data_IF_128610403137
#
_entry.id   IF_128610403137
#
_cell.length_a   1.000
_cell.length_b   1.000
_cell.length_c   1.000
_cell.angle_alpha   90.00
_cell.angle_beta   90.00
_cell.angle_gamma   90.00
#
_symmetry.space_group_name_H-M   'P 1'
#
loop_
_entity.id
_entity.type
_entity.pdbx_description
1 polymer ?
#
# COMPACT_ATOMS: atom_id res chain seq x y z
N UNK A 1 -49.78 -0.23 58.50
CA UNK A 1 -48.14 -0.14 57.48
C UNK A 1 -47.49 -0.77 56.82
N UNK A 2 -47.61 -0.35 55.52
CA UNK A 2 -47.67 -1.21 54.13
C UNK A 2 -46.04 -0.49 53.77
N UNK A 3 -44.94 -1.44 54.14
CA UNK A 3 -43.85 -0.97 53.47
C UNK A 3 -43.66 -1.35 52.11
N UNK A 4 -43.39 -0.66 51.13
CA UNK A 4 -42.96 -1.30 49.97
C UNK A 4 -41.85 -0.93 49.47
N UNK A 5 -41.36 -2.13 48.63
CA UNK A 5 -40.04 -2.04 48.66
C UNK A 5 -39.81 -1.93 46.69
N UNK A 6 -39.03 -0.78 46.71
CA UNK A 6 -38.88 -0.40 45.70
C UNK A 6 -37.70 -1.28 44.91
N UNK A 7 -37.93 -1.77 43.93
CA UNK A 7 -36.47 -2.65 43.33
C UNK A 7 -35.79 -1.95 42.22
N UNK A 8 -34.58 -1.40 42.41
CA UNK A 8 -33.74 -0.62 41.33
C UNK A 8 -33.33 -1.62 40.45
N UNK A 9 -33.49 -1.60 39.21
CA UNK A 9 -33.11 -2.63 38.40
C UNK A 9 -31.41 -1.64 37.75
N UNK A 10 -30.21 -2.39 38.06
CA UNK A 10 -29.26 -2.04 37.70
C UNK A 10 -29.19 -2.31 36.03
N UNK A 11 -29.27 -1.50 35.26
CA UNK A 11 -28.45 -2.18 33.74
C UNK A 11 -26.97 -1.72 33.64
N UNK A 12 -26.50 -2.97 33.63
CA UNK A 12 -24.96 -3.28 33.54
C UNK A 12 -24.91 -3.08 31.64
N UNK A 13 -23.90 -1.97 31.32
CA UNK A 13 -24.13 -1.44 30.65
C UNK A 13 -22.65 -2.85 30.08
N UNK A 14 -22.75 -3.50 29.40
CA UNK A 14 -21.62 -4.44 28.77
C UNK A 14 -20.78 -3.77 27.64
N UNK A 15 -20.45 -3.05 28.17
CA UNK A 15 -18.83 -2.68 26.57
C UNK A 15 -18.66 -4.20 25.69
N UNK A 16 -18.76 -4.37 25.17
CA UNK A 16 -18.31 -5.32 23.82
C UNK A 16 -17.04 -4.72 23.44
N UNK A 17 -15.86 -4.63 24.03
CA UNK A 17 -14.59 -4.74 23.72
C UNK A 17 -14.35 -5.89 22.59
N UNK A 18 -14.90 -5.70 21.16
CA UNK A 18 -14.56 -6.44 20.04
C UNK A 18 -13.30 -6.30 19.74
N UNK A 19 -12.15 -7.14 20.08
CA UNK A 19 -11.30 -7.53 19.79
C UNK A 19 -10.87 -7.48 18.45
N UNK A 20 -10.51 -6.45 17.92
CA UNK A 20 -10.28 -6.13 16.33
C UNK A 20 -9.41 -7.16 16.14
N UNK A 21 -9.43 -8.10 15.74
CA UNK A 21 -8.50 -9.29 14.62
C UNK A 21 -8.73 -8.60 13.47
N UNK A 22 -7.57 -7.40 13.15
CA UNK A 22 -7.56 -6.88 11.24
C UNK A 22 -6.21 -7.49 11.24
N UNK A 23 -6.22 -7.91 9.66
CA UNK A 23 -4.82 -8.31 9.06
C UNK A 23 -3.90 -6.35 9.69
N UNK A 24 -2.84 -6.14 9.50
CA UNK A 24 -2.09 -5.59 10.40
C UNK A 24 -2.23 -3.55 9.84
N UNK A 25 -3.19 -4.11 8.28
CA UNK A 25 -3.14 -2.70 7.81
C UNK A 25 -4.52 -2.22 7.27
N UNK A 26 -5.22 -2.84 7.39
CA UNK A 26 -6.94 -2.69 7.03
C UNK A 26 -7.58 -3.78 8.10
N UNK A 27 -9.14 -3.21 8.13
CA UNK A 27 -9.93 -4.32 9.08
C UNK A 27 -10.37 -5.30 8.23
N UNK A 28 -10.30 -6.24 9.16
CA UNK A 28 -10.43 -7.40 8.64
C UNK A 28 -12.04 -7.64 7.54
N UNK A 29 -13.08 -7.06 8.12
CA UNK A 29 -14.27 -7.41 7.30
C UNK A 29 -14.29 -5.74 6.07
N UNK A 30 -13.58 -5.23 6.59
CA UNK A 30 -13.55 -4.09 5.02
C UNK A 30 -13.28 -4.35 3.85
N UNK A 31 -14.57 -3.93 2.84
CA UNK A 31 -14.91 -4.07 1.69
C UNK A 31 -13.22 -4.39 0.74
N UNK A 32 -13.06 -4.93 -0.61
CA UNK A 32 -12.07 -4.94 -1.04
C UNK A 32 -11.60 -3.34 -1.24
N UNK A 33 -10.19 -2.92 -1.19
CA UNK A 33 -9.78 -1.75 -1.95
C UNK A 33 -10.19 -1.31 -3.39
N UNK A 34 -10.45 -0.25 -3.64
CA UNK A 34 -10.92 0.23 -4.89
C UNK A 34 -9.72 0.83 -5.74
N UNK A 35 -9.48 -0.02 -6.97
CA UNK A 35 -8.20 0.80 -8.02
C UNK A 35 -8.90 1.97 -8.43
N UNK A 36 -8.15 2.63 -9.13
CA UNK A 36 -8.48 4.00 -10.44
C UNK A 36 -9.04 2.60 -11.62
N UNK A 37 -9.01 3.61 -12.10
CA UNK A 37 -10.26 3.66 -13.56
C UNK A 37 -9.49 2.23 -14.14
N UNK A 38 -8.16 3.16 -14.44
CA UNK A 38 -6.93 2.22 -15.34
C UNK A 38 -5.51 3.32 -15.05
N UNK A 39 -4.84 2.47 -16.11
CA UNK A 39 -3.29 3.33 -15.99
C UNK A 39 -3.01 2.55 -17.46
N UNK A 40 -2.60 4.18 -17.40
CA UNK A 40 -1.09 4.12 -19.17
C UNK A 40 -0.07 3.57 -18.95
N UNK A 41 0.48 2.36 -18.90
CA UNK A 41 1.53 1.76 -18.40
C UNK A 41 2.75 2.81 -18.85
N UNK A 42 3.25 3.00 -20.12
CA UNK A 42 3.89 3.79 -20.71
C UNK A 42 4.13 5.12 -19.97
N UNK A 43 2.80 6.11 -19.58
CA UNK A 43 3.43 6.76 -17.96
C UNK A 43 3.48 6.85 -16.81
N UNK A 44 3.40 5.36 -16.63
CA UNK A 44 3.46 4.91 -15.38
C UNK A 44 4.68 4.25 -15.22
N UNK A 45 5.61 3.78 -16.53
CA UNK A 45 6.84 3.57 -16.34
C UNK A 45 8.01 4.56 -16.01
N UNK A 46 9.29 4.55 -15.41
CA UNK A 46 10.20 4.86 -14.94
C UNK A 46 10.39 4.68 -13.91
N UNK A 47 11.12 5.52 -12.94
CA UNK A 47 11.57 6.03 -11.50
C UNK A 47 10.06 6.56 -10.31
N UNK A 48 9.85 5.68 -9.79
CA UNK A 48 9.47 6.14 -8.55
C UNK A 48 10.14 6.26 -7.18
N UNK A 49 10.04 7.10 -6.39
CA UNK A 49 10.33 7.50 -5.15
C UNK A 49 9.78 7.16 -4.27
N UNK A 50 10.18 6.14 -3.05
CA UNK A 50 9.55 5.44 -1.90
C UNK A 50 9.04 6.53 -1.14
N UNK A 51 7.67 7.13 -0.95
CA UNK A 51 7.87 8.54 0.00
C UNK A 51 7.50 7.94 1.37
N UNK A 52 6.65 5.96 1.54
CA UNK A 52 6.22 6.44 2.95
C UNK A 52 6.15 4.69 2.44
N UNK A 53 5.73 4.14 3.52
CA UNK A 53 5.35 2.55 3.40
C UNK A 53 4.40 1.89 4.98
N UNK A 54 3.96 0.90 4.74
CA UNK A 54 4.26 -0.23 5.77
C UNK A 54 5.09 -0.57 5.93
N UNK A 55 5.76 -0.99 7.23
CA UNK A 55 6.55 -1.82 7.66
C UNK A 55 6.67 -3.45 7.19
N UNK A 56 7.98 -4.05 6.08
CA UNK A 56 7.67 -5.17 5.93
C UNK A 56 8.73 -5.74 6.11
N UNK A 57 8.71 -7.31 6.36
CA UNK A 57 9.90 -7.72 6.20
C UNK A 57 11.21 -7.78 5.45
N UNK A 58 10.64 -7.58 3.75
CA UNK A 58 12.02 -7.47 2.95
C UNK A 58 12.41 -6.39 2.66
N UNK A 59 11.96 -5.47 3.03
CA UNK A 59 12.45 -3.75 3.23
C UNK A 59 12.72 -3.25 4.59
N UNK A 60 13.38 -4.20 5.70
CA UNK A 60 14.27 -3.85 6.80
C UNK A 60 15.24 -3.39 6.78
N UNK A 61 15.73 -1.99 7.13
CA UNK A 61 17.05 -1.11 6.90
C UNK A 61 17.03 -0.51 5.64
N UNK A 62 16.01 -0.26 4.74
CA UNK A 62 16.11 0.02 3.55
C UNK A 62 15.57 1.54 3.44
N UNK A 63 16.40 2.13 2.90
CA UNK A 63 16.58 3.98 3.31
C UNK A 63 16.39 4.46 1.50
N UNK A 64 16.13 5.79 1.19
CA UNK A 64 16.71 5.88 -0.24
C UNK A 64 15.90 5.22 -1.08
N UNK A 65 14.94 4.47 -1.02
CA UNK A 65 13.80 3.70 -2.10
C UNK A 65 13.53 4.03 -3.27
N UNK A 66 13.82 3.15 -4.39
CA UNK A 66 13.01 3.57 -5.95
C UNK A 66 12.81 2.35 -6.02
N UNK A 67 11.40 2.63 -7.24
CA UNK A 67 10.96 1.37 -7.86
C UNK A 67 11.45 1.69 -9.08
N UNK A 68 11.72 1.20 -10.29
CA UNK A 68 12.00 1.75 -11.49
C UNK A 68 10.99 0.22 -12.70
N UNK A 69 10.41 0.90 -13.32
CA UNK A 69 9.31 0.11 -14.08
C UNK A 69 9.60 0.14 -15.37
N UNK A 70 9.36 -0.67 -16.47
CA UNK A 70 10.38 -0.70 -17.87
C UNK A 70 9.12 -1.60 -18.63
N UNK A 71 8.58 -1.25 -19.32
CA UNK A 71 7.84 -2.48 -20.48
C UNK A 71 8.46 -3.46 -21.11
N UNK A 72 8.32 -4.12 -21.16
CA UNK A 72 8.78 -5.56 -22.05
C UNK A 72 8.18 -6.00 -23.16
N UNK A 73 8.90 -6.60 -24.39
CA UNK A 73 8.77 -6.86 -25.23
C UNK A 73 7.48 -7.93 -25.12
N UNK A 74 7.27 -8.69 -24.37
CA UNK A 74 6.66 -10.14 -23.80
C UNK A 74 5.54 -9.70 -23.04
N UNK A 75 4.90 -8.06 -23.64
CA UNK A 75 3.89 -7.52 -22.84
C UNK A 75 3.84 -7.65 -21.05
N UNK A 76 4.82 -7.97 -20.52
CA UNK A 76 5.37 -7.45 -18.78
C UNK A 76 5.84 -6.48 -18.50
N UNK A 77 6.07 -5.77 -17.34
CA UNK A 77 7.04 -4.76 -16.65
C UNK A 77 7.79 -5.59 -15.81
N UNK A 78 9.08 -4.72 -16.38
CA UNK A 78 10.03 -5.44 -15.09
C UNK A 78 10.04 -4.20 -14.11
N UNK A 79 10.60 -4.99 -12.99
CA UNK A 79 10.89 -4.11 -11.67
C UNK A 79 11.94 -4.00 -11.40
N UNK A 80 12.38 -2.87 -11.05
CA UNK A 80 13.66 -3.07 -10.34
C UNK A 80 14.08 -2.06 -8.97
N UNK A 81 13.58 -2.50 -7.49
CA UNK A 81 13.53 -2.13 -6.68
C UNK A 81 15.29 -1.95 -6.11
N UNK A 82 15.30 -0.62 -5.97
CA UNK A 82 16.54 -0.10 -5.27
C UNK A 82 16.72 0.18 -3.67
N UNK A 83 17.52 -0.61 -2.77
CA UNK A 83 17.51 0.70 -1.72
C UNK A 83 19.06 0.85 -1.14
N UNK A 84 18.99 1.28 -0.23
CA UNK A 84 20.12 2.21 0.83
C UNK A 84 19.65 1.32 1.91
N UNK A 85 20.87 0.52 2.88
CA UNK A 85 21.05 -0.27 3.99
C UNK A 85 21.11 0.89 5.19
N UNK A 86 20.26 0.68 5.92
CA UNK A 86 20.67 2.06 7.42
C UNK A 86 20.42 3.08 6.90
N UNK A 87 21.19 3.94 6.21
CA UNK A 87 20.77 4.96 5.71
C UNK A 87 20.81 5.11 4.09
N UNK A 88 19.99 6.30 3.61
CA UNK A 88 19.85 6.59 2.60
C UNK A 88 20.97 6.76 1.63
N UNK A 89 22.16 6.89 2.06
CA UNK A 89 23.82 7.14 1.35
C UNK A 89 24.17 5.98 1.99
N UNK A 90 23.73 4.93 2.25
CA UNK A 90 24.21 3.44 2.50
C UNK A 90 24.41 2.86 1.82
N UNK A 91 25.07 1.07 1.67
CA UNK A 91 25.24 0.35 0.39
C UNK A 91 24.23 0.18 -0.20
N UNK A 92 23.89 0.47 -1.21
CA UNK A 92 22.78 0.10 -2.22
C UNK A 92 23.08 -1.25 -2.48
N UNK A 93 21.51 -2.04 -2.70
CA UNK A 93 20.98 -2.92 -2.79
C UNK A 93 19.92 -2.84 -3.91
N UNK A 94 19.84 -3.55 -4.42
CA UNK A 94 18.81 -3.91 -5.75
C UNK A 94 17.70 -5.62 -5.94
N UNK A 95 16.70 -5.15 -6.23
CA UNK A 95 16.17 -6.68 -6.59
C UNK A 95 15.62 -6.15 -7.38
N UNK A 96 15.61 -7.49 -8.55
CA UNK A 96 15.02 -7.29 -10.40
C UNK A 96 13.76 -7.79 -10.06
N UNK A 97 12.69 -8.44 -10.63
CA UNK A 97 11.13 -8.54 -10.55
C UNK A 97 10.72 -8.83 -11.64
N UNK A 98 9.55 -9.10 -12.16
CA UNK A 98 8.54 -9.37 -13.20
C UNK A 98 7.21 -9.15 -12.64
N UNK A 99 6.16 -8.05 -13.52
CA UNK A 99 5.18 -7.84 -13.36
C UNK A 99 4.53 -8.40 -14.05
N UNK A 100 2.85 -9.06 -14.27
CA UNK A 100 2.13 -9.36 -15.04
C UNK A 100 1.06 -8.71 -15.11
N UNK A 101 0.06 -8.16 -15.57
CA UNK A 101 -1.26 -7.22 -15.16
C UNK A 101 -2.49 -8.58 -15.64
N UNK A 102 -3.43 -8.36 -14.01
CA UNK A 102 -4.32 -8.72 -14.43
C UNK A 102 -5.27 -8.94 -15.04
N UNK A 103 -5.54 -9.92 -16.33
CA UNK A 103 -6.67 -9.38 -17.21
C UNK A 103 -7.82 -8.85 -16.69
N UNK A 104 -8.44 -7.79 -17.44
CA UNK A 104 -9.61 -7.04 -17.69
C UNK A 104 -9.97 -6.05 -16.59
N UNK A 105 -8.69 -5.85 -15.87
CA UNK A 105 -7.91 -5.02 -14.37
C UNK A 105 -7.67 -3.59 -15.41
N UNK A 106 -7.99 -2.90 -16.57
CA UNK A 106 -7.59 -2.11 -17.02
C UNK A 106 -5.93 -1.57 -16.67
N UNK A 107 -5.03 -2.52 -16.71
CA UNK A 107 -3.71 -2.26 -15.96
C UNK A 107 -3.39 -1.67 -14.67
N UNK A 108 -4.82 -1.40 -13.81
CA UNK A 108 -4.54 -1.46 -12.51
C UNK A 108 -4.28 -2.30 -11.23
N UNK A 109 -3.99 -3.78 -12.08
CA UNK A 109 -3.85 -4.60 -10.74
C UNK A 109 -2.57 -5.43 -11.61
N UNK A 110 -1.59 -5.68 -10.66
CA UNK A 110 -0.72 -6.50 -11.30
C UNK A 110 -0.05 -7.65 -10.09
N UNK A 111 0.47 -8.66 -10.88
CA UNK A 111 1.05 -9.84 -9.91
C UNK A 111 2.57 -9.69 -10.75
N UNK A 112 3.16 -9.54 -9.14
CA UNK A 112 4.49 -8.93 -9.28
C UNK A 112 5.55 -10.40 -8.55
N UNK A 113 6.48 -10.64 -8.89
CA UNK A 113 7.63 -11.63 -8.27
C UNK A 113 8.55 -11.40 -8.34
N UNK A 114 9.81 -11.73 -7.32
CA UNK A 114 11.18 -11.12 -7.56
C UNK A 114 11.94 -12.36 -7.59
N UNK A 115 11.26 -13.51 -7.53
CA UNK A 115 11.74 -14.93 -7.55
C UNK A 115 11.66 -15.55 -8.79
N UNK A 116 12.72 -16.73 -8.68
CA UNK A 116 12.63 -17.56 -9.91
C UNK A 116 11.24 -18.34 -9.60
N UNK A 117 10.28 -18.21 -9.61
CA UNK A 117 9.05 -19.02 -9.08
C UNK A 117 7.90 -18.10 -10.11
N UNK A 118 6.53 -18.68 -10.38
CA UNK A 118 5.46 -18.34 -11.48
C UNK A 118 5.11 -17.14 -10.36
N UNK A 119 4.27 -16.24 -11.53
CA UNK A 119 3.79 -15.30 -11.30
C UNK A 119 2.32 -15.89 -9.95
N UNK A 120 1.83 -14.46 -8.67
CA UNK A 120 0.77 -14.97 -8.21
C UNK A 120 -0.26 -15.16 -9.03
N UNK A 121 -1.15 -16.35 -9.22
CA UNK A 121 -2.44 -16.08 -9.75
C UNK A 121 -3.54 -15.61 -9.32
N UNK A 122 -4.79 -15.25 -9.70
CA UNK A 122 -5.82 -14.78 -9.37
C UNK A 122 -6.01 -12.87 -8.94
N UNK A 123 -6.03 -12.25 -8.39
CA UNK A 123 -6.27 -11.09 -8.25
C UNK A 123 -5.05 -9.64 -8.32
N UNK A 124 -4.06 -10.78 -7.97
CA UNK A 124 -2.56 -10.20 -7.93
C UNK A 124 -2.04 -9.69 -6.67
N UNK A 125 -0.90 -8.93 -6.75
CA UNK A 125 -0.57 -8.25 -5.19
C UNK A 125 -0.03 -6.65 -5.19
N UNK A 126 -0.45 -6.68 -6.34
CA UNK A 126 -0.10 -5.03 -6.70
C UNK A 126 -1.09 -4.43 -7.12
N UNK A 127 -1.81 -3.39 -6.49
CA UNK A 127 -3.21 -2.86 -6.86
C UNK A 127 -2.83 -1.16 -6.83
N UNK A 128 -3.01 -0.56 -8.25
CA UNK A 128 -2.56 1.26 -7.96
C UNK A 128 -4.48 1.61 -7.58
N UNK A 129 -4.16 2.37 -6.38
CA UNK A 129 -5.83 2.68 -5.26
C UNK A 129 -5.49 4.05 -5.76
N UNK A 130 -4.53 4.81 -6.22
CA UNK A 130 -4.82 5.89 -6.57
C UNK A 130 -3.63 6.30 -7.32
N UNK A 131 -3.99 7.14 -8.21
CA UNK A 131 -3.21 7.47 -9.20
C UNK A 131 -3.18 9.49 -9.73
N UNK A 132 -2.19 10.49 -9.50
CA UNK A 132 -2.65 11.60 -9.98
C UNK A 132 -2.18 11.97 -11.15
N UNK A 133 -3.33 12.95 -11.69
CA UNK A 133 -3.86 12.59 -13.66
C UNK A 133 -2.72 13.17 -14.07
N UNK A 134 -1.54 13.35 -13.38
CA UNK A 134 -0.01 14.08 -14.27
C UNK A 134 0.93 12.92 -13.90
N UNK A 135 0.77 11.63 -13.30
CA UNK A 135 1.30 10.89 -12.81
C UNK A 135 2.37 11.36 -11.80
N UNK A 136 2.33 12.05 -10.92
CA UNK A 136 3.18 12.52 -9.88
C UNK A 136 3.24 11.70 -8.86
N UNK A 137 2.16 11.48 -8.55
CA UNK A 137 2.43 10.55 -7.34
C UNK A 137 0.83 9.40 -7.26
N UNK A 138 1.70 8.27 -6.40
CA UNK A 138 0.67 7.04 -6.50
C UNK A 138 0.79 6.76 -5.44
N UNK A 139 -0.51 5.77 -5.05
CA UNK A 139 -0.91 5.15 -3.62
C UNK A 139 -0.70 3.60 -4.28
N UNK A 140 -0.11 2.34 -3.94
CA UNK A 140 0.08 1.14 -4.50
C UNK A 140 -0.73 0.47 -2.71
N UNK A 141 -1.01 -0.61 -3.33
CA UNK A 141 -1.29 -1.61 -1.68
C UNK A 141 -1.75 -2.89 -2.40
N UNK A 142 -1.79 -3.81 -1.22
CA UNK A 142 -1.91 -5.58 -1.69
C UNK A 142 -3.44 -5.40 -1.09
N UNK A 143 -4.29 -6.28 -2.25
CA UNK A 143 -5.78 -6.44 -1.50
C UNK A 143 -6.01 -6.75 0.38
N UNK A 144 -4.94 -7.52 0.79
CA UNK A 144 -5.17 -7.91 1.83
C UNK A 144 -4.90 -6.94 2.52
N UNK A 145 -4.22 -6.06 2.28
CA UNK A 145 -4.08 -4.73 3.68
C UNK A 145 -2.18 -5.01 4.45
N UNK A 146 -1.79 -6.21 3.65
CA UNK A 146 -0.42 -6.63 4.08
C UNK A 146 0.72 -5.20 4.14
N UNK A 147 0.50 -4.61 2.61
CA UNK A 147 1.38 -3.73 2.01
C UNK A 147 0.65 -2.42 1.68
N UNK A 148 1.59 -1.51 1.77
CA UNK A 148 1.01 -0.23 1.42
C UNK A 148 2.02 0.69 1.00
N UNK A 149 2.13 1.47 -0.28
CA UNK A 149 3.24 2.00 -0.94
C UNK A 149 2.76 3.67 -0.87
N UNK A 150 3.69 4.96 -0.48
CA UNK A 150 3.14 6.44 -1.30
C UNK A 150 4.42 6.15 -1.89
N UNK A 151 4.30 6.45 -3.20
CA UNK A 151 5.00 7.13 -4.74
C UNK A 151 5.33 8.46 -5.05
N UNK A 152 6.42 8.62 -5.58
CA UNK A 152 6.61 9.85 -6.27
C UNK A 152 7.44 10.05 -7.04
N UNK A 153 7.07 10.82 -8.19
CA UNK A 153 8.69 11.13 -9.16
C UNK A 153 9.26 12.00 -8.92
N UNK A 154 9.57 12.78 -7.64
CA UNK A 154 10.17 13.57 -6.73
C UNK A 154 10.88 13.10 -5.33
N UNK A 155 11.79 13.14 -4.84
CA UNK A 155 12.52 12.83 -3.77
C UNK A 155 11.27 12.98 -2.23
N UNK A 156 10.60 14.12 -2.65
CA UNK A 156 10.00 14.58 -1.65
C UNK A 156 8.22 15.22 -2.35
N UNK A 157 7.52 15.13 -1.75
CA UNK A 157 6.04 15.68 -2.13
C UNK A 157 5.72 16.59 -1.20
N UNK A 158 4.72 17.43 -1.34
CA UNK A 158 4.08 18.34 -0.94
C UNK A 158 3.26 18.34 0.13
N UNK A 159 3.03 19.26 0.95
CA UNK A 159 1.79 18.75 1.96
C UNK A 159 0.54 18.50 1.57
N UNK A 160 -0.10 19.19 0.64
CA UNK A 160 -1.27 18.55 -0.34
C UNK A 160 -1.34 17.26 -1.15
N UNK A 161 -0.10 17.06 -1.88
CA UNK A 161 -0.04 15.65 -2.29
C UNK A 161 0.20 14.76 -1.06
N UNK A 162 1.17 14.95 -0.17
CA UNK A 162 0.57 13.63 1.07
C UNK A 162 -0.88 13.86 1.41
N UNK A 163 -1.10 14.31 1.80
CA UNK A 163 -2.80 15.05 2.12
C UNK A 163 -3.86 14.23 1.28
N UNK A 164 -3.66 14.29 0.26
CA UNK A 164 -4.80 13.28 -0.96
C UNK A 164 -3.74 11.73 -0.79
N UNK A 165 -2.82 11.30 -0.73
CA UNK A 165 -2.48 9.80 -1.05
C UNK A 165 -2.91 9.34 0.38
N UNK A 166 -2.75 9.98 1.40
CA UNK A 166 -3.23 9.33 2.82
C UNK A 166 -5.05 9.56 3.07
N UNK A 167 -5.20 10.66 2.55
CA UNK A 167 -7.26 10.56 2.35
C UNK A 167 -7.52 9.34 1.46
N UNK A 168 -6.78 9.04 0.03
CA UNK A 168 -6.26 8.26 -0.64
C UNK A 168 -6.60 6.62 0.06
N UNK A 169 -6.04 6.52 0.95
CA UNK A 169 -5.57 5.39 1.41
C UNK A 169 -6.46 5.03 2.72
N UNK A 170 -7.02 6.18 3.41
CA UNK A 170 -8.31 6.13 4.64
C UNK A 170 -9.58 5.63 3.57
N UNK A 171 -10.03 6.09 2.26
CA UNK A 171 -11.22 5.64 1.92
C UNK A 171 -10.96 4.41 1.07
N UNK A 172 -10.27 3.58 1.14
CA UNK A 172 -9.77 1.96 1.09
C UNK A 172 -9.32 1.39 1.77
N UNK A 173 -9.42 1.79 3.38
CA UNK A 173 -9.72 1.28 4.75
C UNK A 173 -8.16 1.02 5.40
N UNK A 174 -7.29 1.87 4.49
CA UNK A 174 -5.92 1.55 4.90
C UNK A 174 -5.77 2.59 6.00
N UNK A 175 -4.89 2.03 7.10
CA UNK A 175 -4.25 3.09 8.11
C UNK A 175 -3.16 3.83 8.37
N UNK A 176 -3.24 4.97 8.10
CA UNK A 176 -2.19 6.06 7.73
C UNK A 176 -1.00 6.04 8.47
N UNK A 177 -1.76 6.24 10.08
CA UNK A 177 -0.66 5.78 11.85
C UNK A 177 0.14 4.52 11.21
N UNK A 178 0.11 3.38 10.32
CA UNK A 178 1.62 2.58 10.45
C UNK A 178 2.17 2.98 9.71
N UNK A 179 1.72 3.96 8.66
CA UNK A 179 3.14 4.54 7.81
C UNK A 179 4.23 4.94 8.26
N UNK A 180 5.73 4.12 7.69
CA UNK A 180 6.72 4.79 8.08
C UNK A 180 7.57 5.55 6.91
N UNK A 181 7.54 6.35 7.18
CA UNK A 181 8.58 7.43 6.06
C UNK A 181 9.80 6.75 5.72
N UNK A 182 10.16 7.13 4.20
CA UNK A 182 11.21 6.32 3.63
C UNK A 182 12.16 7.71 3.94
N UNK A 183 13.23 8.05 3.94
CA UNK A 183 14.45 8.77 4.17
C UNK A 183 15.09 8.72 2.89
N UNK A 184 14.89 9.78 1.52
CA UNK A 184 15.50 10.11 0.34
C UNK A 184 16.84 10.83 1.00
N UNK A 185 17.72 10.39 -0.12
CA UNK A 185 19.09 11.29 -0.04
C UNK A 185 18.69 12.54 -0.78
#
# INVERSE_FOLDING_TARGET
MKVSLSAAILVGCVALSGCMSGTMGRAKDAAPPTTVASVDLNKYAGKWYEIARYPNSFQKKCEGVTAEYALRPDGRVGVTNTCATGTSDGKARSAQGVAAVIDGSNNTKLAVNFAPIPLPKGQGNYWVLYLDPNYQTALVGSPNGSYLWLLARTKSISVDQRAALNSAAERNGFRTDLLKDTIQP
#
